data_IF_942814505603
#
_entry.id   IF_942814505603
#
_cell.length_a   1.000
_cell.length_b   1.000
_cell.length_c   1.000
_cell.angle_alpha   90.00
_cell.angle_beta   90.00
_cell.angle_gamma   90.00
#
_symmetry.space_group_name_H-M   'P 1'
#
loop_
_entity.id
_entity.type
_entity.pdbx_description
1 polymer ?
#
# COMPACT_ATOMS: atom_id res chain seq x y z
N UNK A 1 4.34 37.40 -32.28
CA UNK A 1 3.42 36.99 -31.05
C UNK A 1 3.11 35.39 -31.40
N UNK A 2 1.67 35.01 -32.28
CA UNK A 2 1.31 34.28 -32.75
C UNK A 2 1.98 32.27 -32.33
N UNK A 3 3.41 32.57 -33.01
CA UNK A 3 4.22 31.65 -32.60
C UNK A 3 4.53 31.42 -31.44
N UNK A 4 5.05 32.73 -30.36
CA UNK A 4 5.43 32.29 -29.31
C UNK A 4 4.43 31.82 -27.99
N UNK A 5 3.04 31.88 -28.39
CA UNK A 5 2.48 31.70 -27.97
C UNK A 5 1.88 29.90 -28.12
N UNK A 6 1.79 29.49 -29.22
CA UNK A 6 1.84 28.08 -30.53
C UNK A 6 2.96 27.56 -29.13
N UNK A 7 4.19 27.92 -28.88
CA UNK A 7 5.63 27.32 -28.77
C UNK A 7 5.13 26.91 -26.60
N UNK A 8 5.03 28.21 -26.36
CA UNK A 8 4.37 27.97 -24.81
C UNK A 8 3.65 26.81 -24.54
N UNK A 9 2.50 27.03 -25.25
CA UNK A 9 1.06 25.89 -25.46
C UNK A 9 2.29 24.20 -25.32
N UNK A 10 2.73 24.26 -26.44
CA UNK A 10 3.55 22.89 -26.57
C UNK A 10 4.26 22.15 -25.91
N UNK A 11 5.18 23.39 -25.01
CA UNK A 11 5.87 22.92 -23.75
C UNK A 11 5.02 22.94 -22.90
N UNK A 12 3.86 23.52 -22.41
CA UNK A 12 2.80 22.80 -21.33
C UNK A 12 2.32 21.80 -21.47
N UNK A 13 1.97 21.00 -22.70
CA UNK A 13 1.18 20.01 -22.99
C UNK A 13 2.25 18.96 -22.68
N UNK A 14 3.52 19.14 -23.78
CA UNK A 14 4.62 17.87 -23.07
C UNK A 14 5.14 17.76 -21.87
N UNK A 15 5.22 19.24 -21.08
CA UNK A 15 5.58 18.95 -19.49
C UNK A 15 4.36 17.83 -19.21
N UNK A 16 3.64 18.28 -19.00
CA UNK A 16 2.26 17.24 -19.13
C UNK A 16 2.73 16.17 -18.97
N UNK A 17 2.93 15.51 -20.39
CA UNK A 17 2.56 14.43 -20.95
C UNK A 17 3.92 13.46 -20.01
N UNK A 18 5.45 14.16 -20.51
CA UNK A 18 6.10 13.90 -19.67
C UNK A 18 6.26 13.62 -18.06
N UNK A 19 5.65 14.20 -17.20
CA UNK A 19 5.07 14.23 -15.88
C UNK A 19 4.36 12.91 -15.73
N UNK A 20 3.17 12.87 -16.80
CA UNK A 20 2.13 11.37 -16.42
C UNK A 20 2.95 10.40 -16.75
N UNK A 21 3.65 10.26 -17.88
CA UNK A 21 4.57 9.21 -18.16
C UNK A 21 5.50 8.83 -17.06
N UNK A 22 6.05 9.72 -15.98
CA UNK A 22 6.94 9.53 -14.86
C UNK A 22 5.98 8.92 -14.09
N UNK A 23 4.97 9.92 -13.76
CA UNK A 23 4.11 9.38 -12.49
C UNK A 23 3.89 7.62 -12.48
N UNK A 24 3.30 7.40 -13.26
CA UNK A 24 3.10 6.26 -14.16
C UNK A 24 3.90 4.99 -14.14
N UNK A 25 5.34 5.27 -14.47
CA UNK A 25 6.52 4.62 -14.54
C UNK A 25 6.48 4.54 -12.90
N UNK A 26 7.24 5.45 -12.68
CA UNK A 26 7.17 5.88 -11.00
C UNK A 26 6.52 4.61 -10.21
N UNK A 27 5.23 5.04 -9.93
CA UNK A 27 4.29 4.02 -9.65
C UNK A 27 3.93 2.35 -9.91
N UNK A 28 4.22 2.02 -11.17
CA UNK A 28 4.48 0.75 -11.68
C UNK A 28 5.42 0.31 -11.13
N UNK A 29 6.56 0.84 -11.42
CA UNK A 29 8.40 0.46 -10.56
C UNK A 29 7.96 -0.03 -9.36
N UNK A 30 7.75 1.43 -8.48
CA UNK A 30 7.57 1.55 -7.35
C UNK A 30 6.50 0.74 -6.54
N UNK A 31 5.46 0.10 -6.97
CA UNK A 31 4.68 -1.26 -7.14
C UNK A 31 5.24 -2.74 -7.09
N UNK A 32 5.63 -2.88 -8.18
CA UNK A 32 6.69 -3.56 -8.46
C UNK A 32 7.95 -4.33 -7.47
N UNK A 33 8.56 -3.55 -7.04
CA UNK A 33 9.49 -3.25 -6.44
C UNK A 33 9.13 -4.03 -5.15
N UNK A 34 8.53 -3.06 -4.54
CA UNK A 34 7.64 -3.37 -3.12
C UNK A 34 6.96 -4.38 -2.89
N UNK A 35 6.69 -5.20 -3.83
CA UNK A 35 5.93 -6.52 -4.22
C UNK A 35 7.12 -7.83 -4.32
N UNK A 36 8.19 -7.21 -4.68
CA UNK A 36 9.06 -7.87 -4.50
C UNK A 36 9.71 -8.17 -3.16
N UNK A 37 9.89 -6.51 -2.68
CA UNK A 37 10.55 -6.83 -1.45
C UNK A 37 9.75 -7.87 -0.40
N UNK A 38 8.20 -7.59 -0.52
CA UNK A 38 7.45 -8.50 0.44
C UNK A 38 7.29 -10.06 0.06
N UNK A 39 7.97 -10.38 -1.17
CA UNK A 39 7.92 -11.42 -1.51
C UNK A 39 9.21 -12.56 -1.24
N UNK A 40 10.25 -11.58 -1.18
CA UNK A 40 12.10 -11.95 -1.18
C UNK A 40 12.05 -11.81 0.62
N UNK A 41 11.54 -10.50 1.20
CA UNK A 41 12.86 -10.20 2.51
C UNK A 41 11.82 -10.01 3.49
N UNK A 42 10.42 -10.02 3.36
CA UNK A 42 9.58 -9.88 4.74
C UNK A 42 8.08 -10.00 4.70
N UNK A 43 8.40 -11.42 4.86
CA UNK A 43 6.57 -12.23 5.17
C UNK A 43 5.81 -10.98 5.68
N UNK A 44 4.65 -11.03 5.44
CA UNK A 44 3.59 -9.67 5.64
C UNK A 44 3.02 -9.97 7.05
N UNK A 45 2.72 -11.31 7.52
CA UNK A 45 3.04 -11.55 8.44
C UNK A 45 3.77 -10.99 9.97
N UNK A 46 4.48 -11.08 9.38
CA UNK A 46 6.12 -10.03 10.98
C UNK A 46 6.35 -8.50 10.21
N UNK A 47 5.63 -8.42 9.25
CA UNK A 47 6.16 -6.74 8.54
C UNK A 47 5.27 -5.82 9.84
N UNK A 48 6.27 -4.77 10.64
CA UNK A 48 5.71 -4.01 11.37
C UNK A 48 5.31 -2.65 10.41
N UNK A 49 3.64 -2.36 10.96
CA UNK A 49 3.08 -1.54 9.89
C UNK A 49 3.15 -1.74 8.92
N UNK A 50 2.31 -2.72 8.53
CA UNK A 50 1.64 -3.36 7.02
C UNK A 50 1.02 -1.97 6.04
N UNK A 51 -0.13 -1.53 7.08
CA UNK A 51 -0.99 -0.08 6.95
C UNK A 51 -0.09 0.97 5.96
N UNK A 52 1.17 1.30 6.76
CA UNK A 52 1.76 1.85 5.45
C UNK A 52 2.10 1.63 4.51
N UNK A 53 2.08 0.44 4.08
CA UNK A 53 2.36 -0.08 2.58
C UNK A 53 1.01 -0.42 1.98
N UNK A 54 -0.10 -0.56 2.65
CA UNK A 54 -1.46 -0.68 1.78
C UNK A 54 -1.60 0.70 1.33
N UNK A 55 -1.29 1.58 2.21
CA UNK A 55 -1.86 3.35 2.10
C UNK A 55 -1.42 3.48 1.24
N UNK A 56 0.72 3.54 1.05
CA UNK A 56 1.00 3.95 -0.26
C UNK A 56 0.71 3.80 -1.42
N UNK A 57 0.39 1.97 -1.43
CA UNK A 57 -0.34 1.64 -2.63
C UNK A 57 -1.45 2.06 -3.07
N UNK A 58 -2.38 2.46 -2.15
CA UNK A 58 -3.40 3.55 -2.31
C UNK A 58 -3.22 4.72 -2.66
N UNK A 59 -2.29 5.44 -2.12
CA UNK A 59 -2.03 6.58 -2.42
C UNK A 59 -0.98 7.09 -3.98
N UNK A 60 -0.75 5.74 -4.77
CA UNK A 60 0.60 5.69 -5.73
C UNK A 60 -1.01 5.68 -7.01
N UNK A 61 -1.57 4.48 -6.41
CA UNK A 61 -2.87 4.57 -8.04
C UNK A 61 -3.46 5.47 -7.50
N UNK A 62 -4.36 5.87 -6.60
CA UNK A 62 -5.18 7.34 -6.58
C UNK A 62 -3.85 8.53 -7.57
N UNK A 63 -2.81 9.07 -7.21
CA UNK A 63 -2.36 9.69 -7.99
C UNK A 63 -2.00 9.54 -9.21
N UNK A 64 -1.92 8.02 -9.99
CA UNK A 64 -2.10 7.69 -10.90
C UNK A 64 -3.42 8.03 -11.94
N UNK A 65 -4.78 7.42 -11.40
CA UNK A 65 -5.65 7.84 -11.64
C UNK A 65 -6.26 9.09 -11.64
N UNK A 66 -5.77 10.22 -10.66
CA UNK A 66 -6.20 11.49 -10.61
C UNK A 66 -5.43 12.08 -11.61
N UNK A 67 -4.09 12.08 -11.94
CA UNK A 67 -3.12 12.25 -13.39
C UNK A 67 -3.88 11.70 -14.33
N UNK A 68 -4.45 10.43 -15.04
CA UNK A 68 -4.71 10.34 -15.89
C UNK A 68 -6.45 11.07 -16.50
N UNK A 69 -7.30 11.37 -14.88
CA UNK A 69 -8.25 11.68 -15.39
C UNK A 69 -8.16 13.36 -15.53
N UNK A 70 -6.88 14.14 -15.20
CA UNK A 70 -6.31 15.28 -15.41
C UNK A 70 -6.60 15.34 -16.89
N UNK A 71 -5.85 14.39 -17.43
CA UNK A 71 -4.99 14.31 -18.93
C UNK A 71 -6.73 14.46 -19.63
N UNK A 72 -7.27 13.35 -19.44
CA UNK A 72 -8.74 13.15 -20.38
C UNK A 72 -9.43 14.35 -20.44
N UNK A 73 -9.45 14.90 -18.94
CA UNK A 73 -10.30 16.78 -18.40
C UNK A 73 -9.75 17.55 -19.52
N UNK A 74 -8.29 17.73 -19.31
CA UNK A 74 -7.21 18.51 -20.26
C UNK A 74 -7.66 18.28 -22.01
N UNK A 75 -7.54 17.03 -22.38
CA UNK A 75 -7.76 17.19 -24.02
C UNK A 75 -9.31 17.67 -24.07
N UNK A 76 -10.71 17.30 -23.37
CA UNK A 76 -11.69 17.86 -23.82
C UNK A 76 -11.91 19.22 -23.20
N UNK A 77 -11.24 19.66 -22.84
CA UNK A 77 -11.32 21.34 -22.86
C UNK A 77 -10.15 21.67 -23.79
N UNK A 78 -9.48 21.15 -24.97
CA UNK A 78 -8.56 21.43 -25.62
C UNK A 78 -9.79 21.46 -26.94
N UNK A 79 -10.34 20.20 -27.52
CA UNK A 79 -11.55 19.83 -27.95
C UNK A 79 -12.78 21.41 -28.03
N UNK A 80 -13.05 21.62 -26.69
CA UNK A 80 -14.08 22.36 -26.90
C UNK A 80 -13.83 23.57 -26.96
N UNK A 81 -12.18 24.54 -26.64
CA UNK A 81 -11.54 25.40 -26.82
C UNK A 81 -11.72 25.69 -28.51
N UNK A 82 -11.44 24.69 -29.58
CA UNK A 82 -10.95 24.77 -30.53
C UNK A 82 -12.43 25.14 -31.03
N UNK A 83 -13.49 23.87 -30.96
CA UNK A 83 -15.17 24.59 -31.67
C UNK A 83 -15.42 25.75 -31.20
N UNK A 84 -15.23 26.08 -30.11
CA UNK A 84 -15.51 27.69 -29.46
C UNK A 84 -14.87 28.98 -30.66
N UNK A 85 -13.43 28.74 -30.67
CA UNK A 85 -12.30 29.61 -31.53
C UNK A 85 -12.93 29.48 -33.04
N UNK A 86 -13.53 28.48 -33.35
CA UNK A 86 -13.99 28.36 -34.67
C UNK A 86 -15.52 29.34 -35.15
N UNK A 87 -15.92 29.12 -34.12
CA UNK A 87 -17.39 30.31 -33.52
C UNK A 87 -17.02 31.43 -33.38
N UNK A 88 -15.76 31.98 -32.73
CA UNK A 88 -15.64 33.39 -32.22
C UNK A 88 -14.99 33.78 -33.36
N UNK A 89 -13.68 33.30 -34.20
CA UNK A 89 -13.78 33.82 -35.67
C UNK A 89 -14.23 34.72 -36.31
N UNK A 90 -16.01 33.81 -36.40
CA UNK A 90 -16.62 34.24 -37.59
C UNK A 90 -17.72 35.62 -36.70
N UNK A 91 -17.43 35.61 -35.71
CA UNK A 91 -18.07 36.83 -34.71
C UNK A 91 -17.71 37.75 -34.40
N UNK A 92 -16.50 38.10 -34.37
CA UNK A 92 -15.20 38.96 -33.92
C UNK A 92 -15.59 39.42 -32.46
N UNK A 93 -15.90 38.69 -31.61
CA UNK A 93 -16.11 39.09 -30.36
C UNK A 93 -15.10 38.27 -29.46
N UNK A 94 -13.53 38.94 -28.72
CA UNK A 94 -13.11 38.28 -28.47
C UNK A 94 -13.37 39.09 -26.51
N UNK A 95 -13.77 37.48 -25.80
CA UNK A 95 -13.61 37.71 -24.43
C UNK A 95 -12.76 36.33 -23.70
N UNK A 96 -12.06 36.88 -22.81
CA UNK A 96 -11.04 36.13 -21.87
C UNK A 96 -12.13 35.95 -20.64
N UNK A 97 -13.16 35.21 -20.98
CA UNK A 97 -13.82 34.26 -19.90
C UNK A 97 -12.78 33.44 -19.13
N UNK A 98 -12.58 33.69 -17.93
CA UNK A 98 -11.98 32.01 -17.26
C UNK A 98 -12.78 30.92 -17.29
N UNK A 99 -11.98 29.80 -17.82
CA UNK A 99 -12.31 28.38 -17.68
C UNK A 99 -12.19 27.89 -16.75
N UNK A 100 -13.57 27.66 -16.34
CA UNK A 100 -13.64 26.75 -14.89
C UNK A 100 -12.70 25.76 -14.77
N UNK A 101 -13.31 24.79 -16.36
CA UNK A 101 -12.14 23.26 -16.50
C UNK A 101 -10.34 23.76 -16.13
N UNK A 102 -9.99 25.19 -17.04
CA UNK A 102 -8.70 25.25 -16.01
C UNK A 102 -8.77 25.18 -15.14
N UNK A 103 -8.71 25.62 -14.13
CA UNK A 103 -8.59 25.50 -12.43
C UNK A 103 -9.15 24.36 -11.76
N UNK A 104 -10.17 23.12 -12.28
CA UNK A 104 -10.29 21.98 -12.11
C UNK A 104 -9.00 20.79 -12.64
N UNK A 105 -8.13 21.46 -13.59
CA UNK A 105 -7.02 20.35 -14.40
C UNK A 105 -5.69 21.00 -13.12
N UNK A 106 -5.97 21.92 -12.79
CA UNK A 106 -4.32 22.79 -12.12
C UNK A 106 -4.95 21.98 -10.69
N UNK A 107 -6.11 22.22 -9.88
CA UNK A 107 -6.11 21.03 -8.74
C UNK A 107 -6.03 20.22 -8.97
N UNK A 108 -6.39 18.72 -10.02
CA UNK A 108 -6.49 17.54 -9.76
C UNK A 108 -4.81 17.53 -10.42
N UNK A 109 -4.32 18.20 -10.75
CA UNK A 109 -2.75 18.31 -11.09
C UNK A 109 -1.66 18.34 -9.76
N UNK A 110 -2.18 18.92 -8.89
CA UNK A 110 -1.28 19.53 -7.78
C UNK A 110 -2.01 18.30 -7.02
N UNK A 111 -2.82 17.69 -6.78
CA UNK A 111 -3.91 17.05 -5.73
C UNK A 111 -2.76 15.09 -5.94
N UNK A 112 -2.77 15.08 -7.45
CA UNK A 112 -2.12 13.96 -7.44
C UNK A 112 -0.36 14.15 -7.36
N UNK A 113 0.43 15.19 -7.61
CA UNK A 113 1.80 15.62 -7.37
C UNK A 113 1.63 15.22 -5.93
N UNK A 114 0.98 15.67 -5.24
CA UNK A 114 0.82 15.79 -3.46
C UNK A 114 0.65 14.05 -3.16
N UNK A 115 -0.30 13.49 -3.97
CA UNK A 115 -0.44 12.11 -3.02
C UNK A 115 0.41 11.09 -3.82
N UNK A 116 1.01 11.17 -5.06
CA UNK A 116 2.51 10.96 -5.77
C UNK A 116 3.61 10.86 -4.58
N UNK A 117 3.87 11.99 -3.78
CA UNK A 117 5.09 12.29 -2.88
C UNK A 117 4.76 11.59 -1.53
N UNK A 118 3.47 11.78 -1.30
CA UNK A 118 3.05 11.33 0.15
C UNK A 118 3.21 9.48 -0.20
N UNK A 119 2.76 8.80 -1.46
CA UNK A 119 3.14 7.35 -1.23
C UNK A 119 4.66 6.72 -1.37
N UNK A 120 4.82 7.65 -2.11
CA UNK A 120 6.70 7.54 -2.42
C UNK A 120 7.00 7.48 -0.92
N UNK A 121 7.03 8.35 -0.09
CA UNK A 121 7.53 8.58 1.23
C UNK A 121 7.26 7.31 1.72
N UNK A 122 5.93 6.97 2.24
CA UNK A 122 5.88 5.56 2.40
C UNK A 122 6.04 4.64 2.51
N UNK A 123 5.86 3.78 1.25
CA UNK A 123 7.00 3.03 0.92
C UNK A 123 8.23 3.26 1.09
N UNK A 124 9.12 4.45 0.99
CA UNK A 124 10.50 4.04 2.11
C UNK A 124 10.84 4.01 3.32
N UNK A 125 9.75 4.75 4.23
CA UNK A 125 9.75 4.53 5.17
C UNK A 125 9.65 3.01 5.76
N UNK A 126 8.45 2.73 5.05
CA UNK A 126 8.06 1.13 5.19
C UNK A 126 9.01 0.28 5.24
N UNK A 127 9.95 0.55 3.92
CA UNK A 127 11.05 -0.50 3.97
C UNK A 127 12.18 0.02 4.92
N UNK A 128 12.53 1.09 5.18
CA UNK A 128 13.80 1.42 5.95
C UNK A 128 13.70 0.94 7.42
N UNK A 129 11.94 0.85 8.40
CA UNK A 129 11.65 0.38 9.43
C UNK A 129 11.70 -0.95 9.02
N UNK A 130 11.04 -1.75 8.00
CA UNK A 130 11.43 -3.26 8.28
C UNK A 130 12.72 -3.77 7.88
N UNK A 131 13.77 -2.63 7.35
CA UNK A 131 14.69 -3.44 7.25
C UNK A 131 15.80 -2.83 8.01
N UNK A 132 15.82 -2.54 9.26
CA UNK A 132 16.49 -2.24 10.53
C UNK A 132 16.15 -2.82 11.62
N UNK A 133 14.35 -3.42 11.19
CA UNK A 133 14.38 -4.03 12.16
C UNK A 133 14.90 -6.04 11.72
N UNK A 134 14.60 -6.09 10.15
CA UNK A 134 15.08 -6.98 9.80
C UNK A 134 17.07 -7.41 10.55
N UNK A 135 17.77 -6.34 10.59
CA UNK A 135 18.69 -6.13 10.80
C UNK A 135 19.51 -6.11 12.46
N UNK A 136 17.86 -5.68 13.29
CA UNK A 136 18.42 -5.79 14.41
C UNK A 136 18.26 -7.62 14.82
N UNK A 137 17.00 -8.10 14.56
CA UNK A 137 16.67 -9.11 14.51
C UNK A 137 17.21 -10.48 14.35
N UNK A 138 18.35 -9.34 13.63
CA UNK A 138 19.85 -10.80 12.91
C UNK A 138 20.58 -10.54 14.50
N UNK A 139 20.99 -9.62 15.18
CA UNK A 139 22.05 -9.89 15.79
C UNK A 139 21.97 -9.93 17.34
N UNK A 140 20.19 -10.30 17.63
CA UNK A 140 20.12 -10.84 19.06
C UNK A 140 20.51 -12.36 19.28
N UNK A 141 21.29 -12.23 20.29
CA UNK A 141 21.41 -13.70 20.69
C UNK A 141 20.24 -14.80 20.19
N UNK A 142 20.18 -15.56 19.49
CA UNK A 142 19.12 -16.47 19.31
C UNK A 142 19.15 -17.29 20.83
N UNK A 143 17.99 -17.62 21.29
CA UNK A 143 17.46 -17.89 22.25
C UNK A 143 18.30 -19.78 22.06
N UNK A 144 19.44 -20.09 22.58
CA UNK A 144 19.97 -21.38 22.88
C UNK A 144 18.52 -22.07 22.56
N UNK A 145 18.39 -23.06 21.35
CA UNK A 145 17.18 -24.06 21.87
C UNK A 145 18.75 -25.54 21.93
N UNK A 146 19.47 -24.92 23.45
CA UNK A 146 19.64 -26.28 23.93
C UNK A 146 18.46 -26.77 24.41
N UNK A 147 17.72 -27.98 23.87
CA UNK A 147 17.44 -29.31 24.31
C UNK A 147 18.22 -29.44 25.46
N UNK A 148 18.08 -29.70 26.62
CA UNK A 148 18.99 -30.12 27.71
C UNK A 148 19.03 -31.71 27.24
N UNK A 149 21.06 -31.78 27.38
CA UNK A 149 21.00 -33.18 27.18
C UNK A 149 21.01 -34.05 28.29
N UNK A 150 19.41 -34.75 28.07
CA UNK A 150 19.25 -36.01 29.03
C UNK A 150 20.04 -37.21 29.01
N UNK A 151 21.18 -37.03 28.19
CA UNK A 151 22.50 -37.90 28.02
C UNK A 151 22.77 -37.90 29.54
N UNK A 152 22.31 -37.46 30.81
CA UNK A 152 22.94 -37.51 32.19
C UNK A 152 22.16 -37.92 33.52
N UNK A 153 20.83 -37.97 32.94
CA UNK A 153 19.21 -38.46 33.82
C UNK A 153 19.37 -39.90 33.74
N UNK A 154 19.52 -40.22 34.59
CA UNK A 154 18.94 -41.69 35.29
C UNK A 154 17.17 -41.37 34.68
N UNK A 155 17.22 -42.67 33.27
CA UNK A 155 16.39 -43.36 33.16
C UNK A 155 15.35 -43.75 34.34
N UNK A 156 14.12 -42.77 34.74
CA UNK A 156 13.35 -43.32 35.55
C UNK A 156 12.92 -45.03 35.45
N UNK A 157 13.75 -45.80 35.82
CA UNK A 157 13.97 -47.30 36.29
C UNK A 157 11.86 -47.50 36.15
N UNK A 158 11.65 -48.69 35.53
CA UNK A 158 10.61 -49.29 35.58
C UNK A 158 9.97 -49.36 36.85
N UNK A 159 8.91 -48.99 37.68
CA UNK A 159 8.56 -48.93 38.81
C UNK A 159 7.72 -49.88 38.30
N UNK A 160 7.70 -50.98 39.20
CA UNK A 160 6.12 -51.91 38.82
C UNK A 160 5.13 -51.38 39.52
N UNK A 161 4.30 -51.57 38.48
CA UNK A 161 2.77 -51.09 38.70
C UNK A 161 2.23 -51.80 39.55
N UNK A 162 1.78 -50.80 40.51
CA UNK A 162 1.61 -51.18 42.22
C UNK A 162 0.48 -51.97 41.80
N UNK A 163 -0.34 -53.05 42.66
CA UNK A 163 -1.26 -53.84 42.06
C UNK A 163 -2.54 -53.54 42.35
N UNK A 164 -3.55 -53.25 40.99
CA UNK A 164 -4.99 -52.89 41.41
C UNK A 164 -5.44 -53.14 42.23
N UNK A 165 -5.84 -52.00 43.65
CA UNK A 165 -7.04 -52.35 44.52
C UNK A 165 -8.15 -52.53 44.06
N UNK A 166 -9.18 -53.50 44.49
CA UNK A 166 -10.15 -53.62 43.47
C UNK A 166 -11.12 -52.52 44.26
N UNK A 167 -12.12 -51.62 43.23
CA UNK A 167 -12.98 -50.40 43.64
C UNK A 167 -13.97 -51.18 44.87
N UNK A 168 -13.83 -49.90 45.87
CA UNK A 168 -14.94 -49.99 46.58
C UNK A 168 -16.14 -50.17 45.77
N UNK A 169 -17.15 -51.05 46.68
CA UNK A 169 -18.59 -51.47 46.10
C UNK A 169 -19.69 -50.05 46.00
N UNK A 170 -20.40 -49.90 45.33
CA UNK A 170 -21.40 -48.49 45.36
C UNK A 170 -21.88 -48.51 46.29
N UNK A 171 -22.49 -47.50 46.62
CA UNK A 171 -23.35 -47.25 48.16
C UNK A 171 -24.70 -47.97 47.60
N UNK A 172 -25.61 -48.42 48.78
CA UNK A 172 -26.08 -49.05 48.87
C UNK A 172 -27.64 -47.95 48.60
N UNK A 173 -28.30 -47.86 47.22
CA UNK A 173 -29.59 -47.23 47.41
C UNK A 173 -30.57 -47.18 48.60
N UNK A 174 -31.10 -45.40 48.75
CA UNK A 174 -31.93 -45.68 49.94
C UNK A 174 -33.25 -46.46 50.01
N UNK A 175 -33.94 -47.09 51.11
CA UNK A 175 -35.17 -48.29 51.03
C UNK A 175 -36.10 -47.13 50.37
N UNK A 176 -37.04 -47.48 49.64
CA UNK A 176 -38.11 -47.24 49.87
C UNK A 176 -38.75 -46.52 51.29
N UNK A 177 -39.10 -45.44 51.24
CA UNK A 177 -40.14 -44.63 52.08
C UNK A 177 -41.78 -45.76 51.83
N UNK A 178 -41.97 -46.47 52.75
CA UNK A 178 -43.44 -46.57 52.97
C UNK A 178 -44.57 -45.65 53.41
N UNK A 179 -45.29 -45.45 53.10
CA UNK A 179 -46.58 -44.74 53.37
C UNK A 179 -46.91 -42.94 53.85
#
# INVERSE_FOLDING_TARGET
>A
MADFTAEVRKRQVSASENFDKSVLTLSTSGLAVSLAFLKDFIPIGQALSAWMLYASWGLLTAATVITMLSFLASMRAQEFQQAIAEGHYRRGEAHDKPNPWDQFVIWMNRASGASFIAGVSLTTLFVAINLQRAHEVKNLPQPSNTVPDRRGLPSPGIVPSAPIRPAPPPPSAPAPQTK
#
